data_IF_337585522180
#
_entry.id   IF_337585522180
#
_cell.length_a   1.000
_cell.length_b   1.000
_cell.length_c   1.000
_cell.angle_alpha   90.00
_cell.angle_beta   90.00
_cell.angle_gamma   90.00
#
_symmetry.space_group_name_H-M   'P 1'
#
loop_
_entity.id
_entity.type
_entity.pdbx_description
1 polymer ?
#
# COMPACT_ATOMS: atom_id res chain seq x y z
N UNK A 1 13.71 16.97 -1.01
CA UNK A 1 13.87 16.52 -2.28
C UNK A 1 12.70 15.61 -2.90
N UNK A 2 11.40 15.91 -3.70
CA UNK A 2 10.33 15.01 -3.90
C UNK A 2 10.58 13.68 -4.21
N UNK A 3 10.61 12.54 -3.79
CA UNK A 3 10.95 11.08 -3.95
C UNK A 3 10.32 10.86 -5.30
N UNK A 4 11.17 10.51 -6.56
CA UNK A 4 10.74 10.02 -7.56
C UNK A 4 10.81 11.31 -8.77
N UNK A 5 11.12 12.49 -8.53
CA UNK A 5 11.52 13.70 -9.58
C UNK A 5 12.20 12.93 -10.85
N UNK A 6 11.44 13.04 -11.95
CA UNK A 6 11.82 12.89 -13.59
C UNK A 6 11.74 13.87 -13.91
N UNK A 7 13.64 14.37 -14.59
CA UNK A 7 13.74 15.63 -15.10
C UNK A 7 13.38 15.10 -16.65
N UNK A 8 13.23 16.27 -17.02
CA UNK A 8 12.42 16.62 -18.71
C UNK A 8 13.94 15.54 -19.29
N UNK A 9 15.21 15.76 -18.93
CA UNK A 9 16.61 15.28 -19.63
C UNK A 9 16.63 13.80 -18.93
N UNK A 10 15.96 13.01 -18.38
CA UNK A 10 15.68 11.81 -17.94
C UNK A 10 14.93 11.59 -18.70
N UNK A 11 13.69 11.47 -18.56
CA UNK A 11 12.58 11.17 -20.07
C UNK A 11 13.43 11.08 -21.30
N UNK A 12 13.92 12.34 -21.76
CA UNK A 12 14.74 12.39 -22.78
C UNK A 12 15.56 11.08 -23.62
N UNK A 13 16.46 10.85 -22.36
CA UNK A 13 17.25 9.93 -22.21
C UNK A 13 16.44 8.28 -22.19
N UNK A 14 15.52 8.03 -21.89
CA UNK A 14 14.64 7.31 -21.31
C UNK A 14 15.19 6.22 -20.30
N UNK A 15 15.81 7.07 -19.55
CA UNK A 15 16.34 6.74 -18.25
C UNK A 15 15.08 5.82 -17.68
N UNK A 16 15.43 4.86 -16.57
CA UNK A 16 14.31 4.11 -15.66
C UNK A 16 13.95 5.22 -15.06
N UNK A 17 12.98 5.44 -14.18
CA UNK A 17 13.06 6.09 -13.13
C UNK A 17 13.11 5.17 -11.89
N UNK A 18 14.07 6.22 -10.58
CA UNK A 18 14.91 5.37 -9.58
C UNK A 18 13.35 4.98 -9.02
N UNK A 19 13.26 3.25 -8.56
CA UNK A 19 12.70 3.03 -7.58
C UNK A 19 12.71 3.43 -6.43
N UNK A 20 11.61 3.94 -5.88
CA UNK A 20 11.79 4.19 -4.67
C UNK A 20 10.87 3.48 -3.84
N UNK A 21 10.16 4.01 -2.41
CA UNK A 21 9.35 4.03 -1.64
C UNK A 21 8.15 3.04 -2.35
N UNK A 22 8.04 2.14 -2.32
CA UNK A 22 6.20 1.83 -2.52
C UNK A 22 5.77 2.19 -1.72
N UNK A 23 4.55 2.98 -1.60
CA UNK A 23 3.92 3.88 -0.50
C UNK A 23 2.18 3.85 -1.71
N UNK A 24 1.23 3.95 -0.51
CA UNK A 24 0.59 4.05 -1.09
C UNK A 24 0.23 5.85 -1.88
N UNK A 25 0.58 6.32 -1.18
CA UNK A 25 1.29 8.18 -1.71
C UNK A 25 1.28 8.37 -2.99
N UNK A 26 2.67 7.61 -2.70
CA UNK A 26 3.82 7.64 -4.51
C UNK A 26 4.62 6.40 -4.89
N UNK A 27 3.59 5.06 -4.59
CA UNK A 27 3.98 4.06 -5.22
C UNK A 27 3.62 3.50 -5.90
N UNK A 28 3.69 2.50 -7.23
CA UNK A 28 3.16 1.83 -8.56
C UNK A 28 2.06 0.84 -7.89
N UNK A 29 1.93 0.34 -6.31
CA UNK A 29 0.42 0.01 -6.40
C UNK A 29 -0.86 1.10 -5.98
N UNK A 30 -0.31 2.16 -5.31
CA UNK A 30 -0.85 3.13 -5.37
C UNK A 30 -1.67 3.65 -6.57
N UNK A 31 -0.97 3.54 -7.16
CA UNK A 31 -1.06 4.17 -9.11
C UNK A 31 -1.87 3.54 -9.55
N UNK A 32 -1.93 2.20 -9.47
CA UNK A 32 -2.21 1.14 -9.73
C UNK A 32 -3.97 1.03 -9.68
N UNK A 33 -4.19 1.09 -8.10
CA UNK A 33 -5.71 1.29 -7.75
C UNK A 33 -6.16 2.43 -7.71
N UNK A 34 -5.99 3.31 -8.23
CA UNK A 34 -6.31 4.78 -8.82
C UNK A 34 -6.76 4.67 -10.48
N UNK A 35 -6.27 4.22 -11.25
CA UNK A 35 -6.23 4.03 -12.29
C UNK A 35 -7.11 2.48 -12.70
N UNK A 36 -7.60 1.33 -11.86
CA UNK A 36 -8.27 0.86 -11.50
C UNK A 36 -9.65 1.45 -11.23
N UNK A 37 -9.98 2.25 -10.53
CA UNK A 37 -11.01 3.01 -10.15
C UNK A 37 -11.36 3.76 -11.03
N UNK A 38 -10.75 4.76 -11.82
CA UNK A 38 -10.54 5.30 -13.01
C UNK A 38 -11.49 4.69 -14.20
N UNK A 39 -10.57 3.46 -14.33
CA UNK A 39 -10.87 2.39 -15.31
C UNK A 39 -12.38 1.68 -15.16
N UNK A 40 -12.46 1.86 -13.96
CA UNK A 40 -14.39 1.19 -13.52
C UNK A 40 -15.63 2.79 -14.39
N UNK A 41 -15.05 3.66 -13.25
CA UNK A 41 -15.78 4.82 -13.52
C UNK A 41 -16.14 5.06 -15.17
N UNK A 42 -15.56 5.07 -16.21
CA UNK A 42 -14.93 5.29 -17.63
C UNK A 42 -15.09 4.14 -18.43
N UNK A 43 -15.68 3.26 -17.70
CA UNK A 43 -15.89 1.48 -18.59
C UNK A 43 -14.86 0.87 -19.77
N UNK A 44 -13.70 1.25 -18.50
CA UNK A 44 -12.18 0.99 -19.61
C UNK A 44 -11.59 -0.14 -19.03
N UNK A 45 -12.03 -1.53 -20.24
CA UNK A 45 -11.51 -2.50 -19.08
C UNK A 45 -10.72 -3.01 -19.37
N UNK A 46 -9.59 -2.13 -20.74
CA UNK A 46 -8.25 -2.22 -20.55
C UNK A 46 -7.10 -1.32 -19.91
N UNK A 47 -7.79 -0.29 -19.30
CA UNK A 47 -6.98 -0.04 -17.79
C UNK A 47 -7.40 -0.52 -16.65
N UNK A 48 -8.28 -1.15 -16.09
CA UNK A 48 -8.82 -2.19 -15.54
C UNK A 48 -7.53 -3.45 -15.78
N UNK A 49 -7.33 -3.91 -16.78
CA UNK A 49 -6.52 -4.79 -16.63
C UNK A 49 -4.84 -4.23 -16.25
N UNK A 50 -4.27 -3.34 -17.39
CA UNK A 50 -2.89 -2.93 -16.79
C UNK A 50 -2.52 -2.49 -15.38
N UNK A 51 -4.05 -1.94 -14.97
CA UNK A 51 -3.88 -1.39 -13.32
C UNK A 51 -3.39 -3.04 -12.62
N UNK A 52 -4.05 -3.59 -12.78
CA UNK A 52 -4.10 -5.20 -12.32
C UNK A 52 -3.02 -5.58 -12.08
N UNK A 53 -2.35 -5.69 -13.80
CA UNK A 53 -1.13 -6.80 -14.26
C UNK A 53 0.05 -5.64 -13.47
N UNK A 54 -0.36 -3.94 -13.19
CA UNK A 54 0.95 -2.98 -12.57
C UNK A 54 0.89 -3.67 -10.99
N UNK A 55 -0.72 -3.80 -10.36
CA UNK A 55 -0.38 -4.33 -8.77
C UNK A 55 0.16 -5.50 -8.87
N UNK A 56 -0.26 -6.50 -9.40
CA UNK A 56 1.13 -7.78 -9.39
C UNK A 56 2.28 -7.45 -9.51
N UNK A 57 2.99 -6.60 -10.30
CA UNK A 57 3.86 -6.32 -10.23
C UNK A 57 4.46 -5.59 -9.13
N UNK A 58 4.11 -4.86 -8.57
CA UNK A 58 4.38 -4.36 -7.44
C UNK A 58 4.60 -5.18 -6.16
N UNK A 59 3.45 -6.23 -6.36
CA UNK A 59 3.59 -7.08 -4.91
C UNK A 59 4.69 -8.15 -5.71
N UNK A 60 5.02 -8.07 -6.64
CA UNK A 60 6.84 -9.04 -6.76
C UNK A 60 7.66 -8.30 -6.18
N UNK A 61 7.59 -6.98 -5.83
CA UNK A 61 8.77 -6.42 -5.52
C UNK A 61 8.82 -5.35 -4.30
N UNK A 62 7.73 -5.76 -3.39
CA UNK A 62 7.48 -5.59 -2.41
C UNK A 62 8.32 -6.23 -1.40
N UNK A 63 8.97 -5.12 -0.67
CA UNK A 63 9.88 -6.26 0.41
C UNK A 63 10.24 -5.02 1.16
N UNK A 64 10.96 -5.23 2.78
CA UNK A 64 11.41 -4.49 3.88
C UNK A 64 12.23 -3.34 3.41
N UNK A 65 12.58 -3.73 2.33
CA UNK A 65 14.03 -2.73 1.57
C UNK A 65 13.32 -1.96 1.35
N UNK A 66 11.79 -1.33 0.44
CA UNK A 66 11.09 -0.37 0.44
C UNK A 66 9.71 -0.01 1.10
N UNK A 67 9.10 -1.14 2.04
CA UNK A 67 8.53 -0.17 2.92
C UNK A 67 8.81 -0.90 4.10
N UNK A 68 8.48 0.15 5.24
CA UNK A 68 9.46 0.36 6.02
C UNK A 68 8.75 -0.24 7.60
N UNK A 69 7.61 -0.01 7.87
CA UNK A 69 6.56 -0.06 8.83
C UNK A 69 5.38 -0.55 8.45
N UNK A 70 4.23 -0.57 9.36
CA UNK A 70 3.11 -0.95 9.18
C UNK A 70 2.04 -0.14 8.44
N UNK A 71 2.40 1.37 8.78
CA UNK A 71 1.12 2.16 8.65
C UNK A 71 0.53 2.11 7.16
N UNK A 72 -0.06 3.18 7.29
CA UNK A 72 -1.57 2.93 5.61
C UNK A 72 -0.83 3.82 5.11
N UNK A 73 -0.02 4.97 5.34
CA UNK A 73 0.33 5.89 3.85
C UNK A 73 1.44 5.18 3.06
N UNK A 74 2.61 4.65 3.71
CA UNK A 74 3.46 3.97 3.57
C UNK A 74 3.66 2.87 3.48
N UNK A 75 3.14 2.33 4.42
CA UNK A 75 3.39 1.13 5.34
C UNK A 75 2.68 -0.13 4.56
N UNK A 76 3.24 -1.63 5.37
CA UNK A 76 2.48 -2.59 4.80
C UNK A 76 0.95 -2.48 5.07
N UNK A 77 0.43 -2.22 5.61
CA UNK A 77 -1.30 -1.97 5.71
C UNK A 77 -1.68 -1.61 5.09
N UNK A 78 -1.20 0.00 4.12
CA UNK A 78 -1.36 0.57 3.17
C UNK A 78 -1.99 -0.36 1.97
N UNK A 79 -0.68 -1.16 1.59
CA UNK A 79 -0.64 -2.19 0.55
C UNK A 79 -1.72 -3.04 0.85
N UNK A 80 -1.91 -3.90 2.28
CA UNK A 80 -2.99 -4.56 2.38
C UNK A 80 -4.22 -4.15 2.05
N UNK A 81 -4.58 -3.19 2.04
CA UNK A 81 -5.60 -2.47 1.88
C UNK A 81 -6.04 -1.98 0.48
N UNK A 82 -5.34 -1.51 -0.66
CA UNK A 82 -5.25 -1.75 -1.81
C UNK A 82 -5.49 -3.14 -2.44
N UNK A 83 -4.65 -4.33 -2.09
CA UNK A 83 -4.53 -5.56 -2.33
C UNK A 83 -6.55 -6.25 -2.50
N UNK A 84 -6.65 -5.59 -0.83
CA UNK A 84 -7.92 -6.25 -0.36
C UNK A 84 -9.29 -5.55 -1.30
N UNK A 85 -9.48 -4.59 -1.28
CA UNK A 85 -10.12 -3.67 -2.28
C UNK A 85 -10.23 -4.05 -3.45
N UNK A 86 -9.10 -4.12 -4.32
CA UNK A 86 -8.88 -5.07 -5.22
C UNK A 86 -9.35 -6.15 -5.65
N UNK A 87 -9.32 -6.90 -5.06
CA UNK A 87 -9.87 -8.41 -4.34
C UNK A 87 -11.47 -8.40 -4.60
N UNK A 88 -11.45 -7.42 -3.30
CA UNK A 88 -13.64 -7.13 -3.80
C UNK A 88 -13.72 -6.53 -5.24
N UNK A 89 -13.18 -5.61 -6.03
CA UNK A 89 -13.77 -5.58 -7.32
C UNK A 89 -13.67 -6.39 -8.17
N UNK A 90 -12.72 -7.29 -7.83
CA UNK A 90 -12.32 -8.10 -8.91
C UNK A 90 -12.42 -9.96 -8.76
N UNK A 91 -13.22 -9.84 -7.78
CA UNK A 91 -13.23 -11.47 -7.25
C UNK A 91 -12.33 -12.47 -7.39
N UNK A 92 -10.65 -11.57 -7.08
CA UNK A 92 -10.02 -12.60 -7.73
C UNK A 92 -8.88 -13.12 -6.69
N UNK A 93 -8.81 -14.77 -6.87
CA UNK A 93 -8.35 -15.78 -5.56
C UNK A 93 -6.86 -15.21 -5.06
N UNK A 94 -5.82 -14.99 -6.22
CA UNK A 94 -4.55 -14.48 -5.74
C UNK A 94 -4.05 -13.09 -5.13
N UNK A 95 -5.11 -12.24 -5.22
CA UNK A 95 -5.29 -11.00 -4.81
C UNK A 95 -5.94 -11.74 -3.54
N UNK A 96 -6.94 -12.12 -3.14
CA UNK A 96 -6.92 -12.80 -1.75
C UNK A 96 -5.79 -13.47 -0.95
N UNK A 97 -5.30 -14.37 -1.52
CA UNK A 97 -4.16 -15.17 -1.39
C UNK A 97 -3.17 -13.88 -0.90
N UNK A 98 -2.84 -12.91 -1.19
CA UNK A 98 -1.82 -11.70 -1.52
C UNK A 98 -1.92 -11.30 -0.38
N UNK A 99 -3.81 -10.63 -0.05
CA UNK A 99 -3.97 -10.48 1.61
C UNK A 99 -3.74 -11.44 2.26
N UNK A 100 -4.12 -12.52 2.28
CA UNK A 100 -3.85 -13.17 3.42
C UNK A 100 -2.12 -13.05 3.80
N UNK A 101 -1.04 -12.74 3.20
CA UNK A 101 0.39 -12.90 3.17
C UNK A 101 0.45 -11.53 3.67
N UNK A 102 -0.49 -10.53 3.08
CA UNK A 102 0.27 -9.45 4.16
C UNK A 102 -0.57 -8.93 5.60
N UNK A 103 -1.69 -9.92 5.50
CA UNK A 103 -2.06 -9.17 6.88
C UNK A 103 -1.24 -9.92 8.09
N UNK A 104 -0.76 -11.30 7.70
CA UNK A 104 0.13 -11.95 8.49
C UNK A 104 1.59 -11.19 8.76
N UNK A 105 2.04 -10.84 7.50
CA UNK A 105 2.99 -9.69 7.24
C UNK A 105 2.81 -8.30 8.46
N UNK A 106 1.52 -7.69 8.32
CA UNK A 106 1.46 -6.77 9.61
C UNK A 106 1.56 -7.41 10.62
N UNK A 107 0.53 -8.54 10.99
CA UNK A 107 0.71 -8.63 12.37
C UNK A 107 2.17 -9.18 12.95
N UNK A 108 2.81 -9.52 12.36
CA UNK A 108 4.37 -9.83 12.55
C UNK A 108 5.38 -8.63 13.08
N UNK A 109 4.59 -7.43 12.74
CA UNK A 109 4.69 -6.00 13.11
C UNK A 109 4.40 -5.77 14.72
N UNK A 110 3.57 -6.46 15.38
CA UNK A 110 2.31 -6.17 16.63
C UNK A 110 3.92 -6.64 17.58
N UNK A 111 3.93 -5.42 18.27
CA UNK A 111 4.66 -5.66 20.04
C UNK A 111 3.89 -5.27 21.01
N UNK A 112 3.48 -5.81 21.85
CA UNK A 112 2.61 -5.69 22.86
C UNK A 112 3.00 -4.80 23.89
N UNK A 113 4.82 -4.65 23.61
CA UNK A 113 5.61 -3.96 24.81
C UNK A 113 5.42 -1.95 24.26
N UNK A 114 4.69 -2.05 22.89
CA UNK A 114 4.65 -0.71 22.35
C UNK A 114 3.32 0.60 23.15
N UNK A 115 2.99 1.25 23.33
CA UNK A 115 1.93 1.85 23.84
C UNK A 115 0.72 1.84 22.69
N UNK A 116 0.60 1.57 21.55
CA UNK A 116 -0.41 1.17 20.55
C UNK A 116 0.17 0.18 19.87
N UNK A 117 0.75 -1.03 20.15
CA UNK A 117 1.15 -2.30 19.22
C UNK A 117 2.20 -1.79 18.18
N UNK A 118 2.29 -0.85 17.35
CA UNK A 118 3.43 -0.77 16.68
C UNK A 118 3.80 0.32 16.59
N UNK A 119 5.29 0.54 15.92
CA UNK A 119 6.23 1.45 16.08
C UNK A 119 6.21 2.02 14.39
N UNK A 120 6.54 3.60 14.39
CA UNK A 120 6.08 3.77 12.83
C UNK A 120 7.70 4.73 12.61
N UNK A 121 8.53 4.22 11.57
CA UNK A 121 9.57 4.53 10.92
C UNK A 121 9.69 6.03 10.55
N UNK A 122 9.65 6.93 10.97
CA UNK A 122 10.10 8.39 10.48
C UNK A 122 11.06 8.48 9.97
N UNK A 123 11.42 9.13 8.94
CA UNK A 123 13.06 9.64 8.31
C UNK A 123 13.39 10.22 9.06
N UNK A 124 13.31 11.54 9.99
CA UNK A 124 13.45 12.57 10.41
C UNK A 124 13.54 12.52 12.04
N UNK A 125 13.00 11.35 12.83
CA UNK A 125 13.33 10.72 13.97
C UNK A 125 14.42 9.84 13.84
N UNK A 126 14.59 10.48 15.81
CA UNK A 126 16.28 9.53 15.90
C UNK A 126 16.08 8.20 16.55
N UNK A 127 14.39 7.81 16.28
CA UNK A 127 13.80 6.74 17.07
C UNK A 127 12.71 6.65 16.74
N UNK A 128 12.29 5.26 16.20
CA UNK A 128 10.69 5.15 15.77
C UNK A 128 9.74 5.64 16.94
N UNK A 129 8.39 6.12 16.13
CA UNK A 129 7.62 6.76 17.58
C UNK A 129 6.06 5.89 17.90
N UNK A 130 5.87 6.29 18.62
CA UNK A 130 4.48 5.38 18.65
C UNK A 130 3.16 6.51 18.23
N UNK A 131 2.72 6.33 17.43
CA UNK A 131 1.68 7.20 16.18
C UNK A 131 0.40 6.61 16.71
N UNK A 132 -0.68 7.31 17.26
CA UNK A 132 -2.16 6.92 17.08
C UNK A 132 -2.76 6.96 16.16
N UNK A 133 -2.32 7.82 15.17
CA UNK A 133 -3.04 8.42 13.96
C UNK A 133 -3.45 7.67 13.03
N UNK A 134 -4.59 7.58 12.07
CA UNK A 134 -5.08 6.87 10.59
C UNK A 134 -3.80 7.07 9.99
N UNK A 135 -3.01 7.86 9.44
CA UNK A 135 -2.13 7.62 7.99
C UNK A 135 -0.72 7.26 8.59
N UNK A 136 -0.51 7.27 9.64
CA UNK A 136 0.79 7.15 10.01
C UNK A 136 0.98 5.80 11.52
N UNK A 137 -0.15 5.97 12.13
CA UNK A 137 -0.58 5.00 13.31
C UNK A 137 -1.06 4.01 13.36
N UNK A 138 -1.07 3.85 14.87
CA UNK A 138 -2.40 2.14 14.86
C UNK A 138 -3.45 2.38 14.28
N UNK A 139 -4.12 3.66 14.10
CA UNK A 139 -5.47 3.56 13.49
C UNK A 139 -5.76 3.01 12.50
N UNK A 140 -4.98 3.52 11.52
CA UNK A 140 -4.78 3.33 10.19
C UNK A 140 -4.62 1.26 10.18
N UNK A 141 -3.81 0.82 10.84
CA UNK A 141 -3.22 -0.45 10.96
C UNK A 141 -4.32 -1.29 11.45
N UNK A 142 -4.66 -0.57 12.76
CA UNK A 142 -6.01 -1.66 13.30
C UNK A 142 -6.95 -1.34 11.69
N UNK A 143 -7.43 -0.72 11.16
CA UNK A 143 -8.62 -0.41 10.02
C UNK A 143 -8.25 -1.56 8.93
N UNK A 144 -7.21 -1.15 8.44
CA UNK A 144 -6.64 -2.39 7.42
C UNK A 144 -7.12 -3.77 8.15
N UNK A 145 -6.27 -4.11 9.16
CA UNK A 145 -6.50 -5.63 9.90
C UNK A 145 -8.00 -5.99 10.22
N UNK A 146 -8.73 -4.94 10.17
CA UNK A 146 -9.95 -4.99 10.78
C UNK A 146 -11.07 -5.54 9.45
N UNK A 147 -10.57 -5.08 8.53
CA UNK A 147 -11.68 -4.79 7.25
C UNK A 147 -10.96 -6.57 6.39
N UNK A 148 -9.70 -6.81 6.86
CA UNK A 148 -9.16 -7.84 5.97
C UNK A 148 -9.92 -9.00 7.23
N UNK A 149 -10.08 -8.96 8.26
CA UNK A 149 -10.77 -10.05 9.54
C UNK A 149 -12.12 -9.99 9.42
N UNK A 150 -13.11 -8.80 9.09
CA UNK A 150 -14.23 -8.90 8.52
C UNK A 150 -14.92 -9.18 7.41
N UNK A 151 -14.31 -9.06 6.34
CA UNK A 151 -14.35 -9.29 4.68
C UNK A 151 -15.32 -8.16 4.47
N UNK A 152 -15.34 -7.01 5.22
CA UNK A 152 -16.17 -5.85 4.98
C UNK A 152 -15.19 -4.23 4.97
N UNK A 153 -16.13 -4.09 3.97
CA UNK A 153 -15.40 -2.45 3.81
C UNK A 153 -15.90 -1.96 4.72
N UNK A 154 -15.22 -1.21 5.37
CA UNK A 154 -15.43 0.16 6.13
C UNK A 154 -16.57 1.08 5.46
N UNK A 155 -17.65 1.53 6.16
CA UNK A 155 -18.37 2.75 5.93
C UNK A 155 -18.10 3.45 4.83
N UNK A 156 -17.15 4.15 5.28
CA UNK A 156 -16.43 5.17 4.37
C UNK A 156 -16.11 4.86 2.91
N UNK A 157 -16.23 3.58 2.85
CA UNK A 157 -15.31 3.10 1.62
C UNK A 157 -14.01 3.63 1.75
N UNK A 158 -13.58 3.81 2.26
CA UNK A 158 -11.90 3.86 2.55
C UNK A 158 -11.50 2.15 2.83
#
# INVERSE_FOLDING_TARGET
RWPHLMSRERIEKKEPPERGRDSWCYGAAGAARAVHLAGTALDRPDWRAEAEAALRGALTVASDASIRDSALCHGWAGLLQIVLRTAEDTDDPELHASADRLAARVLDGFDPGSPFGFRYAHALAKRPLDRPGFLEGAAGIALALHTYATGRAPVTSW
#
